data_IF_078201977669
#
_entry.id   IF_078201977669
#
_cell.length_a   1.000
_cell.length_b   1.000
_cell.length_c   1.000
_cell.angle_alpha   90.00
_cell.angle_beta   90.00
_cell.angle_gamma   90.00
#
_symmetry.space_group_name_H-M   'P 1'
#
loop_
_entity.id
_entity.type
_entity.pdbx_description
1 polymer ?
#
# COMPACT_ATOMS: atom_id res chain seq x y z
N UNK A 1 8.68 -6.08 5.49
CA UNK A 1 7.76 -6.72 5.90
C UNK A 1 7.87 -7.37 4.24
N UNK A 2 7.71 -8.71 4.43
CA UNK A 2 7.62 -9.60 3.28
C UNK A 2 6.45 -9.58 2.24
N UNK A 3 6.19 -9.35 1.05
CA UNK A 3 4.87 -9.48 0.37
C UNK A 3 5.05 -10.06 -1.34
N UNK A 4 3.84 -10.42 -1.74
CA UNK A 4 4.08 -11.38 -2.90
C UNK A 4 3.15 -10.52 -3.95
N UNK A 5 3.75 -9.97 -5.05
CA UNK A 5 3.02 -9.33 -6.39
C UNK A 5 3.36 -10.04 -7.79
N UNK A 6 2.62 -10.41 -7.94
CA UNK A 6 2.36 -11.52 -9.49
C UNK A 6 3.22 -12.57 -9.03
N UNK A 7 3.30 -13.49 -8.12
CA UNK A 7 4.15 -14.26 -8.02
C UNK A 7 5.95 -14.06 -7.65
N UNK A 8 6.05 -12.67 -7.63
CA UNK A 8 7.28 -12.46 -6.50
C UNK A 8 7.25 -12.11 -5.34
N UNK A 9 8.76 -12.31 -4.93
CA UNK A 9 8.50 -12.37 -3.15
C UNK A 9 9.53 -10.59 -3.26
N UNK A 10 9.07 -9.82 -2.36
CA UNK A 10 9.71 -8.46 -2.33
C UNK A 10 9.59 -8.06 -0.93
N UNK A 11 10.17 -8.10 -0.23
CA UNK A 11 11.12 -7.68 1.14
C UNK A 11 10.80 -5.85 0.92
N UNK A 12 9.71 -5.33 1.49
CA UNK A 12 9.33 -3.57 1.50
C UNK A 12 9.53 -3.38 2.78
N UNK A 13 9.70 -2.18 3.48
CA UNK A 13 9.69 -1.42 4.42
C UNK A 13 7.61 -0.81 4.82
N UNK A 14 7.50 -0.58 6.08
CA UNK A 14 6.13 -0.70 6.04
C UNK A 14 5.95 1.26 5.81
N UNK A 15 6.95 2.06 5.85
CA UNK A 15 7.07 3.04 4.91
C UNK A 15 6.91 2.76 3.30
N UNK A 16 7.17 2.33 3.07
CA UNK A 16 7.35 2.45 1.39
C UNK A 16 6.19 1.87 1.22
N UNK A 17 5.27 1.09 2.10
CA UNK A 17 4.23 0.50 1.68
C UNK A 17 2.98 1.73 1.98
N UNK A 18 3.23 2.82 2.77
CA UNK A 18 2.50 3.47 3.07
C UNK A 18 2.70 4.85 1.88
N UNK A 19 3.68 5.12 1.46
CA UNK A 19 3.73 6.18 0.49
C UNK A 19 3.37 5.38 -0.90
N UNK A 20 3.38 4.20 -0.97
CA UNK A 20 2.95 3.22 -2.40
C UNK A 20 1.01 3.74 -2.24
N UNK A 21 0.93 3.51 -1.64
CA UNK A 21 -0.63 3.25 -1.42
C UNK A 21 -1.14 4.87 -1.13
N UNK A 22 -0.61 5.82 -0.23
CA UNK A 22 -1.01 6.86 -0.96
C UNK A 22 -0.64 7.75 -1.75
N UNK A 23 0.03 7.64 -2.37
CA UNK A 23 0.05 7.81 -3.72
C UNK A 23 -0.81 7.48 -4.56
N UNK A 24 -0.79 5.91 -4.50
CA UNK A 24 -2.59 5.19 -5.78
C UNK A 24 -3.64 6.19 -5.32
N UNK A 25 -3.89 6.32 -4.26
CA UNK A 25 -5.33 6.91 -3.72
C UNK A 25 -5.36 8.36 -4.01
N UNK A 26 -4.26 8.95 -3.78
CA UNK A 26 -3.82 10.83 -4.16
C UNK A 26 -4.32 10.87 -5.69
N UNK A 27 -3.78 9.54 -6.78
CA UNK A 27 -4.12 9.98 -7.80
C UNK A 27 -5.69 9.59 -8.37
N UNK A 28 -6.11 8.65 -7.53
CA UNK A 28 -7.57 8.68 -7.76
C UNK A 28 -8.77 9.86 -7.12
N UNK A 29 -7.97 10.58 -6.36
CA UNK A 29 -9.12 12.03 -6.03
C UNK A 29 -8.69 11.56 -4.45
N UNK A 30 -8.58 10.90 -3.62
CA UNK A 30 -8.94 10.75 -2.42
C UNK A 30 -7.43 10.90 -1.23
N UNK A 31 -8.00 11.96 -1.49
CA UNK A 31 -6.59 12.93 -0.72
C UNK A 31 -5.77 13.24 0.89
N UNK A 32 -7.08 12.53 1.78
CA UNK A 32 -6.98 12.71 3.09
C UNK A 32 -6.21 11.22 3.77
N UNK A 33 -6.25 9.98 2.83
CA UNK A 33 -6.07 8.77 2.91
C UNK A 33 -5.01 8.30 3.88
N UNK A 34 -4.00 8.85 3.72
CA UNK A 34 -2.75 8.96 4.54
C UNK A 34 -3.49 8.71 5.80
N UNK A 35 -3.96 9.66 6.47
CA UNK A 35 -4.78 9.45 7.73
C UNK A 35 -5.21 8.05 8.25
N UNK A 36 -5.94 7.19 7.40
CA UNK A 36 -6.41 6.28 7.82
C UNK A 36 -5.37 5.02 7.68
N UNK A 37 -4.40 5.18 6.27
CA UNK A 37 -3.13 4.40 6.18
C UNK A 37 -2.11 4.81 7.86
N UNK A 38 -2.06 5.68 8.57
CA UNK A 38 -1.66 5.53 10.05
C UNK A 38 -2.02 4.45 11.38
N UNK A 39 -3.44 4.51 10.49
CA UNK A 39 -4.10 3.86 11.46
C UNK A 39 -4.26 2.46 11.14
N UNK A 40 -3.69 2.16 10.01
CA UNK A 40 -4.47 0.53 9.44
C UNK A 40 -3.13 -0.45 10.18
N UNK A 41 -3.47 -1.96 10.72
CA UNK A 41 -3.42 -2.86 10.49
C UNK A 41 -1.77 -2.95 9.83
N UNK A 42 -0.92 -3.76 10.00
CA UNK A 42 0.37 -4.14 9.06
C UNK A 42 -0.14 -5.41 7.28
N UNK A 43 -1.21 -5.94 8.25
CA UNK A 43 -1.93 -6.61 7.27
C UNK A 43 -2.82 -5.91 6.44
N UNK A 44 -3.52 -4.91 6.79
CA UNK A 44 -4.43 -4.66 5.84
C UNK A 44 -3.50 -3.35 5.11
N UNK A 45 -2.41 -2.62 5.67
CA UNK A 45 -1.44 -2.07 4.73
C UNK A 45 -0.87 -2.51 3.74
N UNK A 46 -0.73 -3.60 3.38
CA UNK A 46 -0.02 -5.27 3.09
C UNK A 46 -1.11 -5.50 1.60
N UNK A 47 -2.29 -5.50 2.92
CA UNK A 47 -3.67 -6.03 1.16
C UNK A 47 -3.62 -4.54 0.14
N UNK A 48 -3.86 -3.50 0.73
CA UNK A 48 -3.54 -2.28 0.22
C UNK A 48 -3.03 -2.19 -0.90
N UNK A 49 -1.27 -2.55 -0.47
CA UNK A 49 0.05 -2.48 -1.41
C UNK A 49 -0.37 -3.07 -2.14
N UNK A 50 -0.81 -4.21 -2.21
CA UNK A 50 -0.37 -5.25 -3.48
C UNK A 50 -1.75 -5.23 -3.85
N UNK A 51 -2.46 -4.69 -3.39
CA UNK A 51 -3.87 -4.18 -4.47
C UNK A 51 -3.68 -2.93 -5.22
N UNK A 52 -2.68 -2.06 -4.84
CA UNK A 52 -2.40 -1.25 -6.12
C UNK A 52 -1.84 -1.24 -6.85
N UNK A 53 -0.96 -2.57 -6.83
CA UNK A 53 -0.09 -3.59 -8.25
C UNK A 53 -0.50 -3.81 -8.83
N UNK A 54 -2.03 -4.63 -8.24
CA UNK A 54 -2.45 -5.62 -8.84
C UNK A 54 -3.26 -4.78 -10.16
N UNK A 55 -4.08 -3.22 -9.91
CA UNK A 55 -4.90 -2.09 -10.52
C UNK A 55 -3.86 -1.15 -11.48
N UNK A 56 -3.01 -1.50 -11.57
CA UNK A 56 -2.07 -0.87 -12.58
C UNK A 56 -2.24 -1.27 -14.30
#
# INVERSE_FOLDING_TARGET
MEVTINGVEKEVSKEEMKDRVIGYYDAAGIKHFYLEVDEMADEELKALYVNSFARE
#
